data_IF_979988120594
#
_entry.id   IF_979988120594
#
_cell.length_a   1.000
_cell.length_b   1.000
_cell.length_c   1.000
_cell.angle_alpha   90.00
_cell.angle_beta   90.00
_cell.angle_gamma   90.00
#
_symmetry.space_group_name_H-M   'P 1'
#
loop_
_entity.id
_entity.type
_entity.pdbx_description
1 polymer ?
#
# COMPACT_ATOMS: atom_id res chain seq x y z
N UNK A 1 6.09 2.40 12.38
CA UNK A 1 5.26 1.47 12.77
C UNK A 1 4.04 2.32 13.18
N UNK A 2 2.75 1.76 11.49
CA UNK A 2 1.81 2.29 11.79
C UNK A 2 1.18 1.65 13.37
N UNK A 3 0.90 2.65 14.06
CA UNK A 3 -0.32 2.09 15.09
C UNK A 3 -1.79 2.07 14.49
N UNK A 4 -2.33 1.81 15.42
CA UNK A 4 -4.14 1.69 15.24
C UNK A 4 -4.64 3.15 13.99
N UNK A 5 -5.73 2.67 14.27
CA UNK A 5 -6.61 3.91 13.17
C UNK A 5 -7.07 4.96 14.32
N UNK A 6 -6.94 4.48 15.72
CA UNK A 6 -7.46 5.35 16.55
C UNK A 6 -5.80 6.26 17.29
N UNK A 7 -5.05 5.95 16.29
CA UNK A 7 -3.34 6.94 16.55
C UNK A 7 -3.28 7.71 15.80
N UNK A 8 -3.89 7.44 14.02
CA UNK A 8 -3.80 8.15 13.11
C UNK A 8 -4.61 9.52 13.30
N UNK A 9 -5.47 9.55 13.96
CA UNK A 9 -6.71 10.86 14.54
C UNK A 9 -5.37 11.56 15.26
N UNK A 10 -4.87 11.41 15.70
CA UNK A 10 -3.55 12.15 16.50
C UNK A 10 -2.36 12.56 16.29
N UNK A 11 -2.38 11.91 14.94
CA UNK A 11 -1.26 12.59 14.11
C UNK A 11 -1.39 13.79 13.14
N UNK A 12 -2.59 14.65 13.28
CA UNK A 12 -2.88 15.19 12.15
C UNK A 12 -2.79 14.98 10.67
N UNK A 13 -3.49 15.70 9.59
CA UNK A 13 -3.54 15.43 8.36
C UNK A 13 -2.48 15.90 7.47
N UNK A 14 -2.26 15.02 6.88
CA UNK A 14 -0.79 15.27 5.64
C UNK A 14 0.36 15.33 6.35
N UNK A 15 0.37 14.70 7.37
CA UNK A 15 1.50 14.74 8.29
C UNK A 15 3.05 13.74 7.87
N UNK A 16 3.06 12.94 6.78
CA UNK A 16 3.80 11.89 6.91
C UNK A 16 3.83 11.78 5.10
N UNK A 17 4.62 12.00 4.54
CA UNK A 17 5.04 11.63 3.28
C UNK A 17 5.02 9.49 2.66
N UNK A 18 6.05 8.81 3.76
CA UNK A 18 5.48 7.13 4.19
C UNK A 18 4.64 6.83 4.97
N UNK A 19 4.22 5.72 4.69
CA UNK A 19 3.61 5.05 5.57
C UNK A 19 4.08 3.68 5.37
N UNK A 20 4.99 2.74 6.46
CA UNK A 20 5.22 1.58 6.25
C UNK A 20 4.24 0.74 6.82
N UNK A 21 3.59 -0.51 6.57
CA UNK A 21 2.74 -1.32 6.91
C UNK A 21 3.25 -2.73 6.77
N UNK A 22 3.64 -3.11 8.01
CA UNK A 22 4.21 -4.34 8.08
C UNK A 22 2.68 -5.58 8.22
N UNK A 23 2.54 -5.83 7.10
CA UNK A 23 0.76 -6.52 7.04
C UNK A 23 1.14 -7.91 7.16
N UNK A 24 1.85 -8.99 7.43
CA UNK A 24 1.79 -10.30 7.76
C UNK A 24 1.41 -10.77 9.04
N UNK A 25 0.47 -11.76 9.07
CA UNK A 25 0.08 -11.79 10.50
C UNK A 25 0.72 -13.45 10.86
N UNK A 26 1.49 -14.09 9.87
CA UNK A 26 2.24 -15.27 9.88
C UNK A 26 1.43 -16.67 9.46
N UNK A 27 0.03 -16.09 9.35
CA UNK A 27 -0.82 -17.21 8.31
C UNK A 27 -1.55 -16.71 6.68
N UNK A 28 -0.93 -15.90 6.13
CA UNK A 28 -1.36 -15.68 4.84
C UNK A 28 -1.83 -14.61 4.47
N UNK A 29 -2.69 -14.10 5.95
CA UNK A 29 -4.02 -13.06 6.03
C UNK A 29 -3.44 -11.78 6.30
N UNK A 30 -4.12 -10.42 5.68
CA UNK A 30 -3.88 -8.95 6.38
C UNK A 30 -4.71 -9.31 7.42
N UNK A 31 -3.81 -9.02 8.71
CA UNK A 31 -4.77 -8.58 9.79
C UNK A 31 -6.09 -7.56 9.48
N UNK A 32 -7.06 -8.19 10.41
CA UNK A 32 -8.15 -7.61 10.05
C UNK A 32 -8.63 -6.00 9.94
N UNK A 33 -7.73 -5.39 11.02
CA UNK A 33 -8.19 -4.19 12.01
C UNK A 33 -7.05 -2.87 10.86
N UNK A 34 -5.85 -3.55 9.98
CA UNK A 34 -5.48 -2.54 8.67
C UNK A 34 -6.51 -2.46 7.40
N UNK A 35 -7.33 -3.60 7.47
CA UNK A 35 -8.08 -3.74 6.75
C UNK A 35 -9.93 -3.01 6.54
N UNK A 36 -9.64 -2.25 7.72
CA UNK A 36 -11.14 -1.58 7.87
C UNK A 36 -10.87 -0.71 7.07
N UNK A 37 -12.35 0.27 7.21
CA UNK A 37 -12.31 1.41 6.46
C UNK A 37 -11.99 2.58 7.22
N UNK A 38 -11.95 2.73 8.44
CA UNK A 38 -11.63 3.62 9.17
C UNK A 38 -10.35 4.11 9.78
N UNK A 39 -9.40 2.96 9.38
CA UNK A 39 -8.03 2.76 9.26
C UNK A 39 -7.45 3.35 7.59
N UNK A 40 -7.87 2.74 6.64
CA UNK A 40 -7.62 2.92 5.56
C UNK A 40 -7.82 4.45 4.70
N UNK A 41 -9.09 4.89 5.81
CA UNK A 41 -9.36 6.54 5.94
C UNK A 41 -8.44 7.45 6.93
N UNK A 42 -8.17 6.96 7.49
CA UNK A 42 -6.83 7.99 8.74
C UNK A 42 -5.47 7.62 7.63
N UNK A 43 -5.10 6.64 7.05
CA UNK A 43 -4.00 6.15 6.78
C UNK A 43 -4.30 7.28 5.08
N UNK A 44 -4.89 7.74 4.39
CA UNK A 44 -5.18 8.64 3.56
C UNK A 44 -5.07 9.83 3.91
N UNK A 45 -5.43 9.71 5.07
CA UNK A 45 -5.84 11.09 5.64
C UNK A 45 -4.23 12.06 6.02
N UNK A 46 -3.47 11.21 6.59
CA UNK A 46 -2.33 11.47 7.56
C UNK A 46 -1.38 11.32 6.57
N UNK A 47 -1.34 10.96 5.74
CA UNK A 47 -0.26 11.03 4.44
C UNK A 47 -0.10 12.31 3.63
N UNK A 48 0.60 12.96 3.16
CA UNK A 48 0.47 13.99 2.33
C UNK A 48 -0.22 13.74 0.93
N UNK A 49 -0.21 14.78 0.00
CA UNK A 49 -0.81 14.47 -1.33
C UNK A 49 0.75 14.39 -1.82
N UNK A 50 0.97 13.13 -2.71
CA UNK A 50 1.77 12.67 -3.54
C UNK A 50 2.37 11.85 -2.31
N UNK A 51 2.29 11.22 -1.29
CA UNK A 51 2.70 10.49 -0.13
C UNK A 51 2.62 9.42 -0.84
N UNK A 52 3.03 8.09 0.18
CA UNK A 52 3.05 6.84 -0.01
C UNK A 52 2.60 5.92 1.19
N UNK A 53 2.15 4.99 0.93
CA UNK A 53 1.92 3.53 1.49
C UNK A 53 2.40 2.72 0.92
N UNK A 54 3.35 2.05 1.61
CA UNK A 54 3.93 0.77 1.83
C UNK A 54 3.73 -0.56 2.35
N UNK A 55 3.16 -1.56 1.94
CA UNK A 55 2.43 -2.97 3.00
C UNK A 55 3.44 -4.01 2.07
N UNK A 56 3.99 -4.56 3.29
CA UNK A 56 4.78 -5.89 3.20
C UNK A 56 3.88 -7.10 3.44
N UNK A 57 3.57 -7.98 2.82
CA UNK A 57 2.89 -8.78 2.70
C UNK A 57 3.50 -10.37 2.39
N UNK A 58 2.71 -11.22 2.30
CA UNK A 58 2.91 -13.04 1.78
C UNK A 58 2.66 -13.13 1.19
N UNK A 59 2.85 -13.72 -0.23
CA UNK A 59 1.87 -14.38 -1.24
C UNK A 59 1.71 -15.85 -1.65
N UNK A 60 2.76 -16.39 -0.41
CA UNK A 60 3.05 -17.76 -1.27
C UNK A 60 2.22 -18.68 -1.25
N UNK A 61 0.81 -18.71 -1.17
CA UNK A 61 -0.25 -19.58 -1.65
C UNK A 61 -1.29 -18.70 -1.95
N UNK A 62 -2.45 -19.55 -2.81
CA UNK A 62 -3.47 -18.50 -3.57
C UNK A 62 -4.16 -17.94 -2.83
N UNK A 63 -4.61 -18.62 -1.21
CA UNK A 63 -5.05 -17.60 -0.42
C UNK A 63 -4.60 -16.37 -0.23
N UNK A 64 -3.20 -16.49 0.04
CA UNK A 64 -2.34 -15.40 0.28
C UNK A 64 -2.58 -14.09 -1.12
N UNK A 65 -2.70 -15.32 -1.80
CA UNK A 65 -2.34 -14.05 -3.38
C UNK A 65 -3.84 -13.15 -3.28
N UNK A 66 -5.01 -14.24 -3.14
CA UNK A 66 -6.36 -13.88 -3.29
C UNK A 66 -6.19 -12.54 -2.05
N UNK A 67 -6.03 -13.00 -0.75
CA UNK A 67 -5.66 -11.34 0.40
C UNK A 67 -4.99 -10.61 -0.14
N UNK A 68 -3.71 -10.75 -0.52
CA UNK A 68 -3.54 -9.66 -1.30
C UNK A 68 -3.85 -8.97 -2.14
N UNK A 69 -4.39 -9.52 -3.47
CA UNK A 69 -5.60 -8.87 -4.30
C UNK A 69 -6.92 -8.11 -3.89
N UNK A 70 -7.19 -8.59 -2.88
CA UNK A 70 -8.09 -7.91 -1.77
C UNK A 70 -8.17 -6.63 -1.58
N UNK A 71 -6.59 -6.60 -0.49
CA UNK A 71 -6.15 -5.23 0.12
C UNK A 71 -5.65 -4.56 -0.32
N UNK A 72 -5.28 -5.04 -1.96
CA UNK A 72 -4.81 -4.23 -2.69
C UNK A 72 -6.58 -3.02 -3.54
N UNK A 73 -7.18 -3.57 -3.88
CA UNK A 73 -8.38 -3.33 -4.01
C UNK A 73 -8.85 -2.30 -2.91
N UNK A 74 -8.69 -2.69 -1.45
CA UNK A 74 -9.20 -1.26 -0.63
C UNK A 74 -8.21 -0.46 -0.73
N UNK A 75 -6.87 -0.24 -0.16
CA UNK A 75 -5.75 0.27 -0.54
C UNK A 75 -6.22 1.62 -1.64
N UNK A 76 -6.71 0.66 -3.00
CA UNK A 76 -6.77 1.25 -4.20
C UNK A 76 -7.84 2.85 -3.82
N UNK A 77 -8.84 1.98 -3.27
CA UNK A 77 -10.01 3.18 -3.03
C UNK A 77 -10.10 3.97 -2.12
N UNK A 78 -9.16 3.65 -1.09
CA UNK A 78 -9.23 4.92 0.14
C UNK A 78 -7.67 5.42 0.01
N UNK A 79 -6.94 5.42 -1.17
CA UNK A 79 -5.66 5.78 -0.71
C UNK A 79 -4.84 6.66 -2.20
N UNK A 80 -5.00 5.57 -3.25
CA UNK A 80 -5.03 5.79 -5.09
C UNK A 80 -4.36 4.79 -5.39
N UNK A 81 -3.46 5.39 -6.25
CA UNK A 81 -2.99 3.88 -7.45
C UNK A 81 -2.30 3.01 -6.70
N UNK A 82 -2.21 1.91 -7.00
CA UNK A 82 -1.67 0.56 -6.30
C UNK A 82 -0.61 -0.10 -7.60
N UNK A 83 0.62 -0.21 -7.41
CA UNK A 83 1.55 -1.29 -7.53
C UNK A 83 1.92 -2.05 -6.39
N UNK A 84 2.69 -3.07 -7.28
CA UNK A 84 3.17 -4.50 -6.84
C UNK A 84 4.74 -4.62 -7.09
N UNK A 85 5.14 -4.64 -5.97
CA UNK A 85 6.88 -5.09 -6.14
C UNK A 85 6.99 -6.49 -5.61
N UNK A 86 7.86 -7.03 -6.51
CA UNK A 86 8.14 -8.75 -6.51
C UNK A 86 9.51 -8.37 -5.52
N UNK A 87 9.76 -9.26 -4.53
CA UNK A 87 10.73 -8.85 -3.66
C UNK A 87 11.89 -10.28 -4.23
N UNK A 88 12.91 -9.88 -4.85
CA UNK A 88 13.88 -10.79 -5.90
C UNK A 88 14.79 -11.69 -4.48
N UNK A 89 14.52 -13.11 -4.42
CA UNK A 89 15.14 -13.81 -3.66
C UNK A 89 14.29 -14.23 -2.92
N UNK A 90 12.84 -13.63 -2.77
CA UNK A 90 11.91 -14.00 -1.96
C UNK A 90 10.43 -13.57 -2.47
N UNK A 91 10.23 -15.00 -3.68
CA UNK A 91 9.22 -14.97 -4.54
C UNK A 91 7.94 -14.67 -3.85
N UNK A 92 7.41 -15.43 -2.72
CA UNK A 92 6.53 -15.56 -1.59
C UNK A 92 6.23 -13.79 -1.00
N UNK A 93 7.08 -13.45 -1.14
CA UNK A 93 7.22 -11.89 -0.45
C UNK A 93 6.69 -10.81 -1.29
N UNK A 94 5.70 -10.11 -1.21
CA UNK A 94 5.45 -8.77 -1.97
C UNK A 94 5.47 -7.49 -1.49
N UNK A 95 5.38 -6.27 -2.19
CA UNK A 95 5.09 -4.97 -1.13
C UNK A 95 4.43 -4.34 -2.39
N UNK A 96 3.07 -3.62 -1.68
CA UNK A 96 1.96 -3.80 -2.47
C UNK A 96 2.14 -1.59 -1.88
N UNK A 97 2.37 -0.87 -3.12
CA UNK A 97 2.87 0.40 -3.08
C UNK A 97 1.44 0.87 -3.37
N UNK A 98 1.40 1.99 -2.54
CA UNK A 98 -0.17 3.04 -2.91
C UNK A 98 0.11 4.21 -3.02
N UNK A 99 0.04 4.99 -3.78
CA UNK A 99 0.28 6.19 -4.13
C UNK A 99 -1.03 6.96 -4.22
N UNK A 100 -1.02 8.17 -3.06
CA UNK A 100 -1.78 9.43 -2.75
C UNK A 100 -1.87 10.30 -4.43
N UNK A 101 -2.52 10.65 -4.74
CA UNK A 101 -2.85 11.46 -5.63
C UNK A 101 -1.89 13.18 -5.43
N UNK A 102 -1.15 13.50 -5.86
CA UNK A 102 -0.28 14.71 -5.56
C UNK A 102 -1.50 16.01 -5.80
N UNK A 103 -0.85 17.44 -5.11
CA UNK A 103 -1.65 18.50 -6.11
C UNK A 103 -0.41 18.52 -7.11
N UNK A 104 -1.60 19.01 -8.31
CA UNK A 104 -0.70 18.91 -9.73
C UNK A 104 -0.02 20.13 -9.89
N UNK A 105 1.75 19.74 -9.55
CA UNK A 105 2.78 20.80 -10.33
C UNK A 105 3.63 20.46 -10.57
N UNK A 106 3.92 20.24 -11.99
CA UNK A 106 4.67 20.54 -12.54
C UNK A 106 6.01 19.47 -12.96
N UNK A 107 6.16 18.70 -11.56
CA UNK A 107 7.70 17.96 -12.05
C UNK A 107 6.75 16.62 -11.68
N UNK A 108 7.61 15.62 -12.47
CA UNK A 108 7.42 14.22 -12.16
C UNK A 108 6.64 13.44 -10.92
N UNK A 109 5.85 12.98 -10.67
CA UNK A 109 5.25 12.43 -9.72
C UNK A 109 6.72 11.75 -8.96
N UNK A 110 6.74 11.19 -7.67
CA UNK A 110 7.42 10.20 -6.92
C UNK A 110 6.74 8.62 -7.68
N UNK A 111 5.70 8.81 -7.95
CA UNK A 111 5.30 7.34 -8.48
C UNK A 111 6.03 7.13 -9.65
N UNK A 112 6.18 7.82 -10.89
CA UNK A 112 6.84 7.87 -11.89
C UNK A 112 8.45 7.29 -11.60
N UNK A 113 8.75 8.21 -10.79
CA UNK A 113 10.27 8.06 -10.17
C UNK A 113 10.55 6.75 -9.80
N UNK A 114 9.52 6.15 -8.81
CA UNK A 114 9.53 4.33 -8.51
C UNK A 114 9.16 3.41 -9.83
N UNK A 115 8.52 4.01 -10.65
CA UNK A 115 8.29 3.09 -12.01
C UNK A 115 9.42 3.46 -12.66
N UNK A 116 9.56 4.44 -12.85
CA UNK A 116 11.38 4.67 -13.79
C UNK A 116 12.64 3.90 -12.65
N UNK A 117 12.69 4.01 -12.14
CA UNK A 117 13.70 2.68 -11.07
C UNK A 117 13.25 1.47 -10.68
N UNK A 118 12.08 0.79 -10.92
CA UNK A 118 11.90 -0.55 -10.45
C UNK A 118 11.45 -0.73 -11.69
N UNK A 119 12.71 -2.00 -12.59
CA UNK A 119 11.99 -2.97 -13.81
C UNK A 119 11.69 -4.31 -13.29
N UNK A 120 11.38 -4.48 -12.27
CA UNK A 120 10.06 -4.93 -11.66
C UNK A 120 8.65 -4.52 -11.23
N UNK A 121 8.34 -3.08 -11.81
CA UNK A 121 7.23 -2.80 -11.09
C UNK A 121 5.90 -2.86 -12.61
N UNK A 122 5.10 -3.52 -11.57
CA UNK A 122 3.74 -3.48 -12.50
C UNK A 122 3.04 -3.27 -11.76
N UNK A 123 1.67 -2.35 -12.50
CA UNK A 123 0.79 -1.73 -11.97
C UNK A 123 -0.28 -2.93 -11.73
N UNK A 124 -0.94 -2.73 -10.82
CA UNK A 124 -2.07 -4.35 -10.50
C UNK A 124 -3.35 -3.92 -11.34
N UNK A 125 -3.03 -4.77 -12.42
CA UNK A 125 -3.84 -4.98 -13.58
C UNK A 125 -4.81 -6.09 -12.39
N UNK A 126 -5.97 -6.16 -12.79
CA UNK A 126 -7.08 -7.55 -12.14
C UNK A 126 -6.14 -8.79 -13.42
N UNK A 127 -5.29 -9.27 -12.91
CA UNK A 127 -4.99 -10.51 -13.27
C UNK A 127 -4.91 -11.87 -12.72
N UNK A 128 -6.06 -11.86 -13.21
CA UNK A 128 -6.80 -13.53 -12.92
C UNK A 128 -7.13 -14.17 -11.65
N UNK A 129 -8.85 -14.14 -11.94
CA UNK A 129 -9.41 -14.81 -10.82
C UNK A 129 -9.48 -16.46 -11.17
#
# INVERSE_FOLDING_TARGET
MLADAAEADAWGRAAFDLALLDAYDGRGDVPAHLQREPFLEGLSRVLRPGGFALANLWNGSDRARAECARFAAKLRAAVGRVYVLRVAGHEQNVILLACRPGERQGSESTCDTIRSCASSLTEWSECEA
#
